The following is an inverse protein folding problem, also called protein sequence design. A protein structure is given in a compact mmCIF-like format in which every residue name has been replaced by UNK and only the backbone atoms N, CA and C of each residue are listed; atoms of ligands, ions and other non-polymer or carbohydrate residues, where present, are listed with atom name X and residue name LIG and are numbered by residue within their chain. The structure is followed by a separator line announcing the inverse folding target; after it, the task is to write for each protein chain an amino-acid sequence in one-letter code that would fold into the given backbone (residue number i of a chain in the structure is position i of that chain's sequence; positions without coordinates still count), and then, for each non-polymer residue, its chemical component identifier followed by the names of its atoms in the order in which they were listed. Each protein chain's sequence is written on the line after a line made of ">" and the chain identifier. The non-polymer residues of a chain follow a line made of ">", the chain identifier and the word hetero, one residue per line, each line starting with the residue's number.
data_IF_698881427142
#
_entry.id   IF_698881427142
#
_cell.length_a   1.000
_cell.length_b   1.000
_cell.length_c   1.000
_cell.angle_alpha   90.00
_cell.angle_beta   90.00
_cell.angle_gamma   90.00
#
_symmetry.space_group_name_H-M   'P 1'
#
loop_
_entity.id
_entity.type
_entity.pdbx_description
1 polymer ?
#
# COMPACT_ATOMS: atom_id res chain seq x y z
N UNK A 1 -16.95 6.23 1.31
CA UNK A 1 -15.63 5.14 1.10
C UNK A 1 -15.64 4.60 0.49
N UNK A 2 -13.91 4.20 0.05
CA UNK A 2 -13.50 3.20 -0.68
C UNK A 2 -13.62 1.57 0.18
N UNK A 3 -14.07 0.82 -0.81
CA UNK A 3 -14.40 -0.14 -0.28
C UNK A 3 -13.63 -1.75 -1.11
N UNK A 4 -12.63 -1.20 -1.80
CA UNK A 4 -12.03 -1.95 -2.83
C UNK A 4 -10.44 -1.33 -2.48
N UNK A 5 -9.47 -2.42 -2.19
CA UNK A 5 -7.95 -2.74 -1.96
C UNK A 5 -8.14 -1.89 -3.29
N UNK A 6 -6.84 -0.99 -3.27
CA UNK A 6 -6.26 0.24 -4.34
C UNK A 6 -4.85 0.60 -3.76
N UNK A 7 -4.08 0.62 -5.39
CA UNK A 7 -2.32 0.95 -5.19
C UNK A 7 -2.35 2.20 -6.15
N UNK A 8 -1.92 2.98 -5.64
CA UNK A 8 -1.21 4.28 -6.71
C UNK A 8 -0.86 3.53 -7.52
N UNK A 9 -0.87 3.70 -9.04
CA UNK A 9 -0.47 3.49 -10.24
C UNK A 9 0.36 3.96 -11.19
N UNK A 10 0.64 4.95 -10.66
CA UNK A 10 1.72 5.79 -12.31
C UNK A 10 2.99 4.77 -12.83
N UNK A 11 3.35 4.05 -12.01
CA UNK A 11 3.37 2.61 -13.23
C UNK A 11 2.73 1.54 -12.07
N UNK A 12 3.34 0.14 -13.33
CA UNK A 12 3.11 -1.52 -12.37
C UNK A 12 4.43 -2.14 -12.10
N UNK A 13 5.64 -1.73 -12.78
CA UNK A 13 6.76 -2.36 -12.98
C UNK A 13 7.15 -1.83 -11.62
N UNK A 14 7.13 -2.67 -10.14
CA UNK A 14 7.67 -3.02 -9.36
C UNK A 14 9.51 -2.62 -9.13
N UNK A 15 10.28 -3.61 -9.86
CA UNK A 15 11.96 -3.47 -10.22
C UNK A 15 12.09 -2.74 -10.69
N UNK A 16 12.47 -2.25 -11.69
CA UNK A 16 12.93 -1.16 -12.27
C UNK A 16 12.59 -0.06 -12.23
N UNK A 17 11.31 0.42 -11.89
CA UNK A 17 10.78 1.86 -11.33
C UNK A 17 11.04 1.89 -10.24
N UNK A 18 11.10 1.22 -9.17
CA UNK A 18 11.06 1.85 -7.35
C UNK A 18 12.59 1.96 -7.45
N UNK A 19 13.47 1.49 -7.84
CA UNK A 19 14.74 2.22 -7.81
C UNK A 19 14.84 3.46 -8.15
N UNK A 20 14.74 3.86 -9.89
CA UNK A 20 14.79 5.51 -10.17
C UNK A 20 13.78 6.31 -9.71
N UNK A 21 12.56 5.51 -9.04
CA UNK A 21 11.80 6.54 -8.48
C UNK A 21 12.41 7.04 -6.83
N UNK A 22 12.75 5.98 -6.74
CA UNK A 22 13.85 6.26 -4.58
C UNK A 22 15.03 7.57 -5.48
N UNK A 23 15.41 7.11 -6.23
CA UNK A 23 16.68 8.05 -6.81
C UNK A 23 16.05 9.21 -6.77
N UNK A 24 14.87 9.42 -7.49
CA UNK A 24 14.45 10.75 -8.02
C UNK A 24 13.78 11.28 -6.33
N UNK A 25 13.39 11.01 -5.79
CA UNK A 25 12.91 11.05 -3.88
C UNK A 25 13.92 11.24 -3.27
N UNK A 26 15.39 10.89 -2.99
CA UNK A 26 16.73 11.02 -2.79
C UNK A 26 16.87 12.73 -2.87
N UNK A 27 16.86 12.79 -4.31
CA UNK A 27 17.56 14.40 -4.38
C UNK A 27 16.48 15.14 -4.25
N UNK A 28 15.17 14.85 -3.66
CA UNK A 28 14.61 15.43 -2.96
C UNK A 28 14.40 15.97 -1.05
N UNK A 29 15.47 14.81 -0.86
CA UNK A 29 15.83 15.07 0.40
C UNK A 29 16.00 16.66 1.49
N UNK A 30 14.81 16.48 2.38
CA UNK A 30 15.40 18.09 3.51
C UNK A 30 14.48 18.76 2.66
N UNK A 31 13.68 18.78 1.61
CA UNK A 31 12.87 19.76 0.79
C UNK A 31 11.60 19.45 1.28
N UNK A 32 10.37 20.60 1.85
CA UNK A 32 9.66 20.90 2.05
C UNK A 32 8.70 19.80 1.32
N UNK A 33 7.87 19.23 1.57
CA UNK A 33 6.71 18.08 0.30
C UNK A 33 5.19 19.43 0.50
N UNK A 34 4.43 19.21 1.61
CA UNK A 34 3.29 19.51 1.92
C UNK A 34 2.58 21.16 1.41
N UNK A 35 1.85 20.96 0.10
CA UNK A 35 1.59 22.71 -0.57
C UNK A 35 2.74 22.62 -1.64
N UNK A 36 3.79 21.98 -1.75
CA UNK A 36 4.72 22.54 -1.95
C UNK A 36 5.04 21.95 -4.25
N UNK A 37 4.21 22.69 -4.56
CA UNK A 37 3.92 22.64 -6.27
C UNK A 37 4.99 22.85 -6.61
N UNK A 38 6.27 23.26 -6.44
CA UNK A 38 7.56 23.04 -6.96
C UNK A 38 8.28 21.99 -6.49
N UNK A 39 8.34 21.39 -5.71
CA UNK A 39 8.89 19.78 -5.24
C UNK A 39 8.03 19.19 -5.85
N UNK A 40 6.91 19.29 -6.40
CA UNK A 40 6.21 18.60 -7.30
C UNK A 40 6.48 18.58 -8.23
N UNK A 41 6.69 19.49 -9.06
CA UNK A 41 6.94 19.56 -10.66
C UNK A 41 8.38 19.53 -10.97
N UNK A 42 9.57 19.51 -9.79
CA UNK A 42 10.94 18.65 -9.57
C UNK A 42 10.79 17.63 -9.62
N UNK A 43 10.10 16.60 -8.97
CA UNK A 43 9.74 15.30 -8.82
C UNK A 43 9.46 14.79 -10.38
N UNK A 44 8.69 15.37 -11.15
CA UNK A 44 8.00 15.08 -12.24
C UNK A 44 9.36 15.23 -13.30
N UNK A 45 10.28 16.31 -13.30
CA UNK A 45 11.18 16.61 -14.21
C UNK A 45 12.54 15.91 -13.63
N UNK A 46 13.07 15.68 -12.94
CA UNK A 46 13.54 13.92 -12.28
C UNK A 46 13.18 12.34 -12.73
N UNK A 47 12.08 12.59 -12.94
CA UNK A 47 11.44 11.30 -13.27
C UNK A 47 11.50 11.20 -14.95
N UNK A 48 11.35 12.26 -15.65
CA UNK A 48 11.54 12.19 -16.89
C UNK A 48 13.06 12.08 -17.30
N UNK A 49 13.90 12.42 -16.48
CA UNK A 49 15.16 12.32 -17.26
C UNK A 49 15.86 11.29 -16.57
N UNK A 50 15.09 10.24 -15.90
CA UNK A 50 15.79 8.92 -15.58
C UNK A 50 14.51 8.05 -16.31
N UNK A 51 14.16 8.29 -17.16
CA UNK A 51 13.26 7.98 -18.40
C UNK A 51 12.52 6.60 -17.31
N UNK A 52 11.77 7.27 -16.38
CA UNK A 52 10.48 6.75 -15.83
C UNK A 52 9.64 6.94 -16.11
N UNK A 53 9.00 8.42 -16.48
CA UNK A 53 7.66 8.97 -16.43
C UNK A 53 8.14 9.37 -18.09
N UNK A 54 7.05 9.34 -18.73
CA UNK A 54 6.81 10.02 -20.04
C UNK A 54 7.55 11.76 -20.05
N UNK A 55 7.60 12.24 -21.25
CA UNK A 55 7.97 13.42 -21.38
C UNK A 55 6.70 14.23 -21.02
N UNK A 56 7.02 15.56 -20.29
CA UNK A 56 6.21 16.83 -19.71
C UNK A 56 5.82 16.99 -18.58
N UNK A 57 5.38 17.98 -18.37
CA UNK A 57 5.26 18.45 -16.12
C UNK A 57 4.06 19.02 -16.42
N UNK A 58 3.32 18.26 -15.34
CA UNK A 58 2.07 18.77 -14.98
C UNK A 58 1.91 19.91 -14.88
N UNK A 59 0.91 21.12 -14.95
CA UNK A 59 0.63 22.45 -14.59
C UNK A 59 0.51 22.79 -13.02
N UNK A 60 0.50 21.59 -12.49
CA UNK A 60 0.04 21.95 -10.96
C UNK A 60 1.24 21.09 -10.17
N UNK A 61 1.52 20.22 -11.03
CA UNK A 61 2.74 19.05 -10.15
C UNK A 61 1.83 17.76 -9.99
N UNK A 62 0.58 17.54 -10.54
CA UNK A 62 -0.39 16.28 -10.17
C UNK A 62 0.34 15.24 -9.91
N UNK A 63 1.53 14.79 -11.22
CA UNK A 63 2.34 13.96 -11.76
C UNK A 63 3.04 13.54 -10.82
N UNK A 64 3.45 14.26 -10.23
CA UNK A 64 4.98 14.35 -9.23
C UNK A 64 4.13 13.69 -7.71
N UNK A 65 2.75 14.30 -7.29
CA UNK A 65 1.95 13.48 -6.40
C UNK A 65 2.01 12.15 -6.17
N UNK A 66 1.46 11.58 -7.42
CA UNK A 66 0.92 10.49 -8.19
C UNK A 66 2.12 9.52 -7.67
N UNK A 67 3.54 10.01 -7.99
CA UNK A 67 4.68 8.99 -8.21
C UNK A 67 5.14 8.98 -6.88
N UNK A 68 5.42 10.33 -6.44
CA UNK A 68 5.43 10.52 -4.31
C UNK A 68 4.52 9.12 -3.81
N UNK A 69 3.19 9.37 -4.23
CA UNK A 69 2.29 8.57 -3.25
C UNK A 69 2.80 7.06 -3.03
N UNK A 70 3.05 6.78 -4.60
CA UNK A 70 3.46 5.33 -4.48
C UNK A 70 4.44 5.18 -3.97
N UNK A 71 5.53 5.87 -4.26
CA UNK A 71 6.84 5.59 -3.51
C UNK A 71 6.46 5.55 -1.77
N UNK A 72 5.77 6.27 -1.47
CA UNK A 72 5.03 6.41 0.03
C UNK A 72 4.21 5.63 0.72
N UNK A 73 3.37 4.79 -0.35
CA UNK A 73 2.68 3.44 -0.09
C UNK A 73 3.59 2.32 -0.01
N UNK A 74 4.84 2.24 -0.73
CA UNK A 74 5.69 1.08 -0.42
C UNK A 74 6.54 1.46 0.64
N UNK A 75 6.50 2.68 1.44
CA UNK A 75 7.23 3.27 2.43
C UNK A 75 8.52 3.34 2.27
N UNK A 76 8.79 4.14 1.04
CA UNK A 76 10.59 4.70 0.52
C UNK A 76 10.77 5.98 0.98
N UNK A 77 10.08 6.72 1.25
CA UNK A 77 9.75 7.96 2.01
C UNK A 77 8.97 8.14 3.14
N UNK A 78 9.11 9.57 3.51
CA UNK A 78 8.18 9.98 4.52
C UNK A 78 8.06 11.43 4.79
N UNK A 79 7.26 12.59 4.55
CA UNK A 79 7.69 13.74 5.50
C UNK A 79 8.03 13.73 6.76
N UNK A 80 8.71 14.13 7.31
CA UNK A 80 8.87 14.32 8.76
C UNK A 80 8.16 15.37 9.37
N UNK A 81 8.40 15.61 10.77
CA UNK A 81 7.72 16.35 11.12
C UNK A 81 8.04 17.51 11.24
N UNK A 82 8.33 17.93 10.62
CA UNK A 82 9.18 19.49 9.97
C UNK A 82 8.64 19.66 8.34
N UNK A 83 8.16 18.60 7.95
CA UNK A 83 7.52 18.79 6.44
C UNK A 83 8.61 18.27 5.62
N UNK A 84 9.40 17.87 5.75
CA UNK A 84 10.76 17.32 5.12
C UNK A 84 10.79 16.14 4.64
N UNK A 85 10.99 16.24 2.83
CA UNK A 85 11.14 14.75 2.67
C UNK A 85 12.22 13.47 3.24
N UNK A 86 12.19 12.65 3.91
CA UNK A 86 13.14 11.96 4.42
C UNK A 86 13.05 10.39 3.61
N UNK A 87 13.95 10.39 3.72
CA UNK A 87 14.39 8.62 2.86
C UNK A 87 14.79 7.65 3.80
N UNK A 88 13.57 6.48 3.30
CA UNK A 88 14.00 5.21 4.57
C UNK A 88 15.03 4.34 4.29
N UNK A 89 15.96 4.14 5.48
CA UNK A 89 16.49 2.96 5.01
C UNK A 89 16.44 1.50 4.59
N UNK A 90 15.34 1.27 3.73
CA UNK A 90 15.10 0.50 3.13
C UNK A 90 15.24 0.80 1.39
N UNK A 91 14.90 2.16 1.76
CA UNK A 91 15.30 2.81 0.11
C UNK A 91 16.89 3.34 0.12
N UNK A 92 17.59 3.61 1.17
CA UNK A 92 19.15 3.63 0.99
C UNK A 92 19.33 2.44 0.83
N UNK A 93 19.33 1.03 1.41
CA UNK A 93 19.39 -0.20 1.21
C UNK A 93 19.75 -0.35 -0.64
N UNK A 94 18.38 0.11 -1.27
CA UNK A 94 18.03 -0.31 -2.46
C UNK A 94 19.41 0.51 -3.25
N UNK A 95 19.42 1.57 -2.85
CA UNK A 95 20.05 2.49 -3.52
C UNK A 95 21.56 1.75 -3.59
N UNK A 96 22.01 1.35 -2.50
CA UNK A 96 23.73 0.71 -2.43
C UNK A 96 23.36 -0.29 -3.24
N UNK A 97 22.33 -0.62 -3.81
CA UNK A 97 22.26 -2.45 -4.34
C UNK A 97 22.46 -3.37 -3.81
N UNK A 98 21.91 -3.55 -2.18
CA UNK A 98 22.10 -4.09 -1.21
C UNK A 98 20.73 -5.11 -1.47
N UNK A 99 20.88 -6.35 -1.78
CA UNK A 99 19.70 -7.10 -1.40
C UNK A 99 18.31 -6.62 -2.18
N UNK A 100 18.28 -6.03 -3.69
CA UNK A 100 17.47 -5.09 -3.87
C UNK A 100 16.21 -5.96 -4.39
N UNK A 101 16.03 -6.86 -4.92
CA UNK A 101 14.98 -7.75 -4.94
C UNK A 101 14.25 -7.92 -3.44
N UNK A 102 14.88 -8.37 -2.66
CA UNK A 102 14.14 -9.14 -1.37
C UNK A 102 14.18 -7.66 -0.27
N UNK A 103 14.39 -6.54 -0.68
CA UNK A 103 14.15 -5.13 -0.22
C UNK A 103 12.78 -5.10 -0.59
N UNK A 104 12.51 -5.12 -2.25
CA UNK A 104 11.20 -4.48 -2.75
C UNK A 104 10.16 -5.74 -2.55
N UNK A 105 10.77 -7.32 -1.97
CA UNK A 105 9.64 -7.86 -1.98
C UNK A 105 9.38 -7.99 -0.82
N UNK A 106 10.01 -7.62 0.06
CA UNK A 106 9.76 -6.72 1.65
C UNK A 106 8.72 -5.58 1.42
N UNK A 107 9.19 -4.90 0.84
CA UNK A 107 7.92 -4.12 0.85
C UNK A 107 6.66 -4.36 0.24
N UNK A 108 6.65 -5.33 -0.79
CA UNK A 108 5.26 -5.48 -1.89
C UNK A 108 4.84 -6.55 -0.76
N UNK A 109 5.51 -7.36 0.13
CA UNK A 109 4.10 -8.21 1.04
C UNK A 109 4.47 -7.25 2.06
N UNK A 110 4.57 -6.69 2.77
CA UNK A 110 4.18 -6.06 3.89
C UNK A 110 3.40 -5.07 3.90
N UNK A 111 3.43 -4.45 2.39
CA UNK A 111 2.04 -3.53 2.43
C UNK A 111 0.74 -3.84 2.85
N UNK A 112 0.26 -3.11 3.73
CA UNK A 112 -0.81 -3.45 4.25
C UNK A 112 -1.98 -2.18 4.02
N UNK A 113 -3.31 -2.55 4.67
CA UNK A 113 -4.27 -1.52 4.64
C UNK A 113 -4.92 -2.06 6.13
N UNK A 114 -5.17 -0.72 6.89
CA UNK A 114 -4.70 0.66 6.28
C UNK A 114 -3.10 1.01 6.58
N UNK A 115 -2.04 1.71 6.19
CA UNK A 115 -1.26 1.92 6.22
C UNK A 115 -1.29 3.47 6.78
N UNK A 116 0.22 4.13 7.28
CA UNK A 116 0.19 5.77 7.47
C UNK A 116 -0.13 6.54 6.41
N UNK A 117 0.32 6.22 5.03
CA UNK A 117 -0.57 7.24 3.97
C UNK A 117 -1.67 7.51 3.66
N UNK A 118 -2.20 5.95 3.47
CA UNK A 118 -3.88 6.01 2.91
C UNK A 118 -4.88 6.66 4.40
N UNK A 119 -4.57 6.97 5.64
CA UNK A 119 -4.88 8.10 7.06
C UNK A 119 -4.74 9.62 6.08
N UNK A 120 -3.56 10.04 5.49
CA UNK A 120 -3.27 11.33 5.75
C UNK A 120 -4.61 11.86 4.56
N UNK A 121 -4.53 13.45 4.83
CA UNK A 121 -5.72 14.06 3.62
C UNK A 121 -5.15 14.15 2.36
N UNK A 122 -3.91 13.74 1.80
CA UNK A 122 -3.55 13.51 0.41
C UNK A 122 -4.16 11.96 -0.12
N UNK A 123 -4.69 11.38 1.03
CA UNK A 123 -5.15 10.26 0.08
C UNK A 123 -7.01 10.49 0.22
N UNK A 124 -7.56 10.05 -0.62
CA UNK A 124 -8.92 10.65 -1.34
C UNK A 124 -9.54 9.00 -2.06
N UNK A 125 -10.45 8.37 -1.95
CA UNK A 125 -11.44 8.39 -0.90
C UNK A 125 -10.89 7.27 0.37
N UNK A 126 -10.83 7.72 1.60
CA UNK A 126 -10.75 6.89 2.81
C UNK A 126 -11.45 5.13 2.49
N UNK A 127 -10.64 4.55 2.99
CA UNK A 127 -11.18 3.17 2.83
C UNK A 127 -12.41 3.26 4.13
N UNK A 128 -13.14 2.10 4.17
CA UNK A 128 -14.11 1.96 5.24
C UNK A 128 -13.42 1.64 6.43
N UNK A 129 -14.44 1.54 7.66
CA UNK A 129 -13.49 0.83 8.80
C UNK A 129 -13.53 -0.83 8.39
N UNK A 130 -12.69 -1.45 8.82
CA UNK A 130 -12.38 -2.84 9.34
C UNK A 130 -11.52 -3.56 8.14
N UNK A 131 -10.72 -2.89 7.65
CA UNK A 131 -9.58 -2.92 6.83
C UNK A 131 -8.60 -3.37 7.85
N UNK A 132 -7.89 -4.47 8.18
CA UNK A 132 -6.71 -5.15 8.75
C UNK A 132 -5.93 -6.15 7.78
N UNK A 133 -5.53 -6.18 6.65
CA UNK A 133 -5.07 -7.37 5.65
C UNK A 133 -3.94 -6.71 5.26
N UNK A 134 -2.80 -7.54 4.20
CA UNK A 134 -1.73 -7.55 3.86
C UNK A 134 -2.05 -8.21 2.70
N UNK A 135 -2.30 -7.10 1.50
CA UNK A 135 -3.41 -7.85 0.69
C UNK A 135 -2.09 -8.66 -0.37
N UNK A 136 -1.02 -8.55 -0.70
CA UNK A 136 -0.27 -9.41 -1.56
C UNK A 136 0.33 -10.69 -0.90
N UNK A 137 0.28 -10.82 0.68
CA UNK A 137 0.43 -12.13 1.23
C UNK A 137 -1.26 -12.56 1.39
N UNK A 138 -2.16 -12.09 1.51
CA UNK A 138 -3.69 -12.54 1.23
C UNK A 138 -3.87 -13.39 -0.60
N UNK A 139 -3.08 -12.27 -1.33
CA UNK A 139 -2.97 -13.08 -2.58
C UNK A 139 -2.47 -14.31 -3.22
N UNK A 140 -1.02 -13.78 -2.20
CA UNK A 140 -0.13 -15.15 -2.52
C UNK A 140 -0.79 -16.15 -1.84
N UNK A 141 -1.65 -16.16 -0.58
CA UNK A 141 -1.91 -17.52 0.12
C UNK A 141 -2.70 -18.13 -0.79
N UNK A 142 -3.96 -17.64 -1.59
CA UNK A 142 -4.93 -18.26 -2.45
C UNK A 142 -4.18 -18.07 -3.91
N UNK A 143 -3.28 -18.01 -3.71
CA UNK A 143 -2.56 -18.93 -5.23
C UNK A 143 -1.93 -19.79 -4.31
N UNK A 144 -1.67 -20.32 -3.40
CA UNK A 144 -1.18 -21.64 -2.69
C UNK A 144 -2.61 -22.44 -2.61
N UNK A 145 -3.75 -22.26 -2.23
CA UNK A 145 -4.99 -23.11 -2.64
C UNK A 145 -4.89 -23.58 -3.75
N UNK A 146 -5.10 -25.22 -3.78
CA UNK A 146 -4.65 -26.13 -4.38
C UNK A 146 -6.49 -26.48 -4.96
N UNK A 147 -7.38 -26.07 -4.82
CA UNK A 147 -8.75 -26.00 -4.79
C UNK A 147 -8.96 -24.94 -5.95
N UNK A 148 -8.00 -23.30 -6.28
CA UNK A 148 -8.30 -22.98 -7.15
C UNK A 148 -7.39 -23.20 -7.83
N UNK A 149 -6.12 -24.50 -8.23
CA UNK A 149 -5.32 -24.71 -8.70
C UNK A 149 -4.17 -23.67 -9.32
N UNK A 150 -3.86 -23.23 -8.23
CA UNK A 150 -2.81 -22.13 -7.96
C UNK A 150 -3.31 -20.62 -9.18
N UNK A 151 -4.23 -20.46 -9.48
CA UNK A 151 -4.39 -19.52 -10.39
C UNK A 151 -5.57 -18.65 -9.97
N UNK A 152 -5.34 -17.32 -10.47
CA UNK A 152 -6.57 -16.25 -10.21
C UNK A 152 -6.92 -15.65 -11.58
N UNK A 153 -8.06 -15.54 -11.67
CA UNK A 153 -8.08 -14.85 -13.03
C UNK A 153 -8.87 -13.40 -12.67
N UNK A 154 -8.19 -12.52 -14.06
CA UNK A 154 -8.49 -11.16 -13.49
C UNK A 154 -9.93 -10.48 -12.89
N UNK A 155 -10.96 -11.03 -13.38
CA UNK A 155 -12.21 -10.78 -12.62
C UNK A 155 -12.35 -11.29 -11.20
N UNK A 156 -12.00 -12.68 -11.05
CA UNK A 156 -12.01 -13.10 -9.95
C UNK A 156 -11.11 -11.91 -8.84
N UNK A 157 -10.14 -11.28 -8.93
CA UNK A 157 -9.44 -10.78 -8.55
C UNK A 157 -10.59 -9.49 -8.41
N UNK A 158 -10.93 -9.09 -9.55
CA UNK A 158 -11.59 -7.73 -9.40
C UNK A 158 -12.91 -7.79 -7.99
N UNK A 159 -13.93 -8.88 -8.34
CA UNK A 159 -15.12 -8.67 -7.35
C UNK A 159 -14.57 -9.49 -6.21
N UNK A 160 -14.02 -10.25 -5.77
CA UNK A 160 -13.24 -11.21 -4.97
C UNK A 160 -12.65 -11.20 -4.12
N UNK A 161 -11.09 -10.73 -4.84
CA UNK A 161 -10.15 -10.49 -3.53
C UNK A 161 -9.97 -8.89 -3.91
N UNK A 162 -10.77 -7.90 -4.37
CA UNK A 162 -9.87 -6.29 -4.15
C UNK A 162 -11.13 -6.05 -3.00
N UNK A 163 -12.46 -6.57 -2.75
CA UNK A 163 -12.82 -5.90 -1.45
C UNK A 163 -12.60 -6.21 -0.08
N UNK A 164 -11.88 -7.61 -0.13
CA UNK A 164 -11.67 -8.21 1.12
C UNK A 164 -10.59 -7.57 2.50
N UNK A 165 -11.43 -7.45 3.21
CA UNK A 165 -10.34 -6.86 4.22
C UNK A 165 -9.54 -7.08 5.49
N UNK A 166 -9.66 -8.19 5.98
CA UNK A 166 -8.92 -9.50 6.61
C UNK A 166 -8.79 -10.74 6.20
N UNK A 167 -7.71 -11.37 6.81
CA UNK A 167 -7.27 -12.59 6.53
C UNK A 167 -8.05 -13.37 7.03
N UNK A 168 -8.80 -13.16 7.77
CA UNK A 168 -10.27 -14.11 7.87
C UNK A 168 -10.87 -14.45 6.90
N UNK A 169 -11.42 -13.59 5.85
CA UNK A 169 -12.13 -13.69 4.61
C UNK A 169 -11.78 -15.35 3.75
N UNK A 170 -10.36 -15.48 3.85
CA UNK A 170 -9.96 -16.41 3.12
C UNK A 170 -11.07 -17.71 2.70
N UNK A 171 -11.42 -18.07 2.98
CA UNK A 171 -12.24 -19.39 3.49
C UNK A 171 -13.33 -18.99 2.29
N UNK A 172 -14.33 -17.70 2.78
CA UNK A 172 -15.24 -17.33 1.76
C UNK A 172 -14.85 -17.02 0.69
N UNK A 173 -13.67 -15.88 0.45
CA UNK A 173 -12.81 -15.80 -1.06
C UNK A 173 -13.07 -17.20 -2.00
N UNK A 174 -11.91 -18.26 -1.01
CA UNK A 174 -11.86 -18.98 -1.76
C UNK A 174 -13.82 -20.13 -2.27
N UNK A 175 -14.38 -19.99 -1.37
CA UNK A 175 -15.87 -20.36 -1.92
C UNK A 175 -16.27 -19.97 -2.95
N UNK A 176 -16.22 -18.52 -3.17
CA UNK A 176 -17.20 -17.11 -3.90
C UNK A 176 -16.32 -17.71 -5.27
N UNK A 177 -14.87 -17.64 -5.01
CA UNK A 177 -14.09 -17.98 -6.73
C UNK A 177 -14.74 -19.33 -6.91
N UNK A 178 -14.82 -20.89 -5.87
CA UNK A 178 -15.09 -21.96 -6.89
C UNK A 178 -16.60 -22.20 -7.25
N UNK A 179 -17.54 -21.36 -6.27
CA UNK A 179 -18.69 -21.29 -6.78
C UNK A 179 -18.96 -20.53 -8.21
N UNK A 180 -18.36 -19.40 -8.47
CA UNK A 180 -18.14 -18.08 -9.83
C UNK A 180 -17.59 -19.35 -10.82
N UNK A 181 -16.95 -20.46 -10.71
CA UNK A 181 -16.16 -20.95 -11.48
C UNK A 181 -17.34 -22.52 -11.92
N UNK A 182 -17.63 -22.90 -10.98
CA UNK A 182 -18.88 -23.76 -11.11
C UNK A 182 -19.61 -22.98 -11.66
N UNK A 183 -20.47 -22.30 -12.12
CA UNK A 183 -21.90 -21.06 -12.62
C UNK A 183 -21.13 -20.92 -14.40
N UNK A 184 -19.68 -20.78 -14.20
CA UNK A 184 -19.36 -20.59 -15.33
C UNK A 184 -18.96 -21.96 -16.33
N UNK A 185 -18.66 -23.18 -15.53
CA UNK A 185 -18.78 -24.55 -16.56
C UNK A 185 -20.20 -24.96 -16.60
N UNK A 186 -21.06 -24.69 -15.95
CA UNK A 186 -22.22 -24.76 -16.25
C UNK A 186 -22.75 -24.17 -17.17
N UNK A 187 -22.94 -22.64 -17.39
CA UNK A 187 -23.53 -21.94 -18.07
C UNK A 187 -22.30 -21.31 -19.18
N UNK A 188 -21.68 -21.31 -19.04
CA UNK A 188 -20.88 -21.08 -20.45
C UNK A 188 -20.68 -19.14 -19.94
N UNK A 189 -20.77 -18.63 -19.30
CA UNK A 189 -20.85 -17.48 -19.44
C UNK A 189 -19.85 -16.48 -18.63
N UNK A 190 -19.19 -15.32 -18.87
CA UNK A 190 -17.99 -14.86 -18.25
C UNK A 190 -18.85 -13.50 -17.07
N UNK A 191 -18.05 -13.18 -16.73
CA UNK A 191 -18.31 -12.21 -15.32
C UNK A 191 -19.22 -11.21 -15.87
N UNK A 192 -18.62 -10.51 -17.24
CA UNK A 192 -19.16 -9.33 -17.30
C UNK A 192 -20.70 -9.44 -17.89
N UNK A 193 -21.01 -10.96 -18.70
CA UNK A 193 -22.24 -11.39 -18.79
C UNK A 193 -23.50 -11.49 -17.69
N UNK A 194 -22.42 -11.44 -16.46
CA UNK A 194 -23.78 -11.77 -15.19
C UNK A 194 -24.00 -10.13 -14.40
N UNK A 195 -24.83 -9.90 -15.09
CA UNK A 195 -25.16 -8.38 -15.23
C UNK A 195 -26.08 -8.38 -13.80
N UNK A 196 -27.35 -9.09 -13.39
CA UNK A 196 -27.52 -9.28 -11.84
C UNK A 196 -26.68 -9.19 -10.86
N UNK A 197 -25.18 -10.13 -11.23
CA UNK A 197 -24.60 -10.27 -9.99
C UNK A 197 -24.03 -8.68 -9.77
N UNK A 198 -23.07 -8.17 -10.94
CA UNK A 198 -22.63 -7.27 -11.27
C UNK A 198 -23.15 -6.23 -10.30
N UNK A 199 -24.32 -6.10 -10.88
CA UNK A 199 -25.42 -4.82 -10.54
C UNK A 199 -25.23 -4.77 -8.73
N UNK A 200 -25.55 -6.15 -8.29
CA UNK A 200 -25.28 -5.94 -6.90
C UNK A 200 -24.63 -5.48 -5.97
N UNK A 201 -22.96 -6.01 -6.79
CA UNK A 201 -21.95 -5.66 -6.38
C UNK A 201 -21.39 -4.42 -6.40
N UNK A 202 -21.80 -3.71 -7.33
CA UNK A 202 -21.44 -2.25 -8.03
C UNK A 202 -22.38 -1.25 -6.96
N UNK A 203 -23.89 -1.69 -6.55
CA UNK A 203 -24.72 -1.02 -5.93
C UNK A 203 -23.78 -0.78 -3.80
N UNK A 204 -23.23 -2.08 -3.81
CA UNK A 204 -22.85 -2.52 -2.51
C UNK A 204 -21.24 -2.10 -2.69
N UNK A 205 -20.64 -1.74 -3.23
CA UNK A 205 -18.96 -1.36 -3.59
C UNK A 205 -18.73 -0.30 -3.98
N UNK A 206 -19.39 0.21 -5.07
CA UNK A 206 -18.99 1.47 -5.63
C UNK A 206 -18.76 2.95 -5.21
N UNK A 207 -18.02 3.31 -4.36
CA UNK A 207 -17.85 4.57 -3.27
C UNK A 207 -17.60 5.49 -4.42
N UNK A 208 -17.79 5.45 -5.64
CA UNK A 208 -17.48 6.60 -6.73
C UNK A 208 -19.07 7.44 -6.77
N UNK A 209 -20.30 6.39 -6.67
CA UNK A 209 -21.31 7.15 -6.78
C UNK A 209 -21.84 7.43 -8.09
N UNK A 210 -21.14 7.05 -9.23
CA UNK A 210 -21.47 7.73 -10.82
C UNK A 210 -23.39 7.42 -11.11
N UNK A 211 -23.76 8.12 -11.43
CA UNK A 211 -25.41 8.03 -11.57
C UNK A 211 -25.36 7.62 -13.11
N UNK A 212 -24.55 7.00 -13.96
CA UNK A 212 -23.93 6.57 -15.26
C UNK A 212 -23.64 5.14 -15.71
N UNK A 213 -22.66 4.92 -14.18
CA UNK A 213 -22.34 3.67 -14.16
C UNK A 213 -23.00 2.13 -13.38
N UNK A 214 -23.07 1.27 -14.84
CA UNK A 214 -23.66 -0.10 -13.96
C UNK A 214 -22.45 -0.95 -13.76
N UNK A 215 -23.20 -2.20 -13.14
CA UNK A 215 -22.15 -3.36 -12.90
C UNK A 215 -20.63 -3.63 -14.00
N UNK A 216 -20.80 -3.61 -15.24
CA UNK A 216 -19.65 -3.21 -16.26
C UNK A 216 -18.92 -2.45 -15.94
N UNK A 217 -19.06 -0.75 -16.31
CA UNK A 217 -18.75 0.22 -15.53
C UNK A 217 -17.68 -0.10 -14.28
N UNK A 218 -18.46 -0.72 -13.22
CA UNK A 218 -17.73 -0.73 -12.19
C UNK A 218 -16.68 -1.82 -12.46
N UNK A 219 -16.65 -3.25 -12.96
CA UNK A 219 -16.12 -4.29 -12.99
C UNK A 219 -14.73 -3.42 -14.03
N UNK A 220 -14.71 -2.94 -14.96
CA UNK A 220 -13.54 -2.26 -15.60
C UNK A 220 -12.68 -1.36 -14.94
N UNK A 221 -13.61 -0.48 -14.56
CA UNK A 221 -12.52 0.31 -13.24
C UNK A 221 -11.71 -0.68 -12.16
N UNK A 222 -12.79 -1.70 -12.05
CA UNK A 222 -11.76 -2.56 -11.10
C UNK A 222 -10.49 -3.89 -11.59
N UNK A 223 -11.29 -4.08 -12.72
CA UNK A 223 -10.25 -4.51 -13.37
C UNK A 223 -8.14 -4.20 -13.57
N UNK A 224 -8.85 -2.89 -14.20
CA UNK A 224 -7.37 -1.90 -13.93
C UNK A 224 -6.62 -2.27 -12.61
N UNK A 225 -7.52 -1.76 -11.65
CA UNK A 225 -6.61 -2.18 -9.94
C UNK A 225 -6.23 -4.18 -10.14
N UNK A 226 -7.11 -4.63 -10.55
CA UNK A 226 -6.74 -6.08 -10.25
C UNK A 226 -5.46 -6.37 -11.35
N UNK A 227 -5.41 -6.02 -12.47
CA UNK A 227 -4.09 -6.04 -13.20
C UNK A 227 -3.23 -5.22 -12.36
N UNK A 228 -3.08 -4.36 -12.11
CA UNK A 228 -2.06 -3.65 -10.89
C UNK A 228 -1.49 -5.14 -9.98
N UNK A 229 -2.46 -5.21 -9.46
CA UNK A 229 -2.20 -6.35 -8.15
C UNK A 229 -1.26 -6.97 -8.89
N UNK A 230 -1.79 -8.54 -9.99
CA UNK A 230 -1.20 -8.90 -10.75
C UNK A 230 0.05 -9.10 -10.81
N UNK A 231 0.29 -8.04 -11.52
CA UNK A 231 2.09 -7.46 -12.25
C UNK A 231 2.79 -7.17 -10.69
N UNK A 232 2.16 -6.45 -9.48
CA UNK A 232 2.97 -6.42 -8.54
C UNK A 232 3.22 -7.29 -7.73
N UNK A 233 2.48 -8.51 -8.18
CA UNK A 233 2.29 -9.89 -6.78
C UNK A 233 3.41 -10.80 -8.28
N UNK A 234 3.59 -10.25 -9.84
CA UNK A 234 4.28 -11.39 -9.99
C UNK A 234 5.89 -10.76 -9.83
N UNK A 235 6.26 -9.28 -8.88
CA UNK A 235 7.28 -8.53 -9.10
C UNK A 235 8.01 -9.31 -7.57
N UNK A 236 6.57 -10.16 -6.73
CA UNK A 236 7.09 -10.53 -5.31
C UNK A 236 8.56 -11.83 -6.14
N UNK A 237 8.42 -12.36 -7.08
CA UNK A 237 9.31 -13.32 -7.79
C UNK A 237 9.13 -13.98 -9.34
N UNK A 238 9.52 -12.97 -10.60
CA UNK A 238 9.42 -13.32 -11.57
C UNK A 238 9.31 -15.00 -11.84
N UNK A 239 9.97 -15.71 -11.12
CA UNK A 239 10.29 -17.01 -11.63
C UNK A 239 8.86 -18.13 -11.19
N UNK A 240 8.44 -17.30 -10.23
CA UNK A 240 7.52 -18.16 -9.87
C UNK A 240 5.51 -18.36 -10.61
N UNK A 241 5.98 -16.73 -11.23
CA UNK A 241 4.51 -16.97 -11.45
C UNK A 241 4.60 -17.22 -13.32
N UNK A 242 3.53 -17.74 -13.72
CA UNK A 242 3.10 -17.25 -15.22
C UNK A 242 2.02 -16.67 -15.34
N UNK A 243 2.12 -14.92 -16.26
CA UNK A 243 0.81 -14.06 -16.08
C UNK A 243 0.46 -13.51 -17.52
N UNK A 244 -0.54 -13.18 -18.03
CA UNK A 244 -1.22 -12.81 -19.16
C UNK A 244 -2.36 -11.38 -18.05
N UNK A 245 -2.54 -10.99 -19.25
CA UNK A 245 -3.59 -9.94 -18.91
C UNK A 245 -4.74 -10.53 -18.39
N UNK A 246 -4.91 -11.44 -18.16
CA UNK A 246 -6.26 -12.32 -17.96
C UNK A 246 -5.96 -12.62 -16.75
N UNK A 247 -5.19 -13.87 -16.62
CA UNK A 247 -4.44 -14.37 -15.41
C UNK A 247 -3.37 -14.59 -14.90
N UNK A 248 -3.12 -14.57 -13.49
CA UNK A 248 -1.95 -15.31 -12.80
C UNK A 248 -2.00 -16.29 -11.93
N UNK A 249 -1.35 -17.32 -12.50
CA UNK A 249 -0.60 -18.63 -11.69
C UNK A 249 0.59 -18.77 -11.31
N UNK A 250 0.28 -19.64 -10.00
CA UNK A 250 1.95 -19.76 -9.60
C UNK A 250 2.03 -21.08 -9.73
N UNK A 251 3.56 -21.28 -10.11
CA UNK A 251 4.01 -22.53 -10.63
C UNK A 251 3.49 -23.68 -9.65
N UNK A 252 3.23 -24.80 -9.46
CA UNK A 252 3.45 -26.32 -9.03
C UNK A 252 4.39 -26.30 -7.84
N UNK A 253 5.30 -26.74 -9.07
CA UNK A 253 6.95 -26.45 -8.00
C UNK A 253 7.62 -25.09 -7.02
N UNK A 254 6.97 -24.49 -7.30
CA UNK A 254 7.31 -23.09 -6.10
C UNK A 254 6.18 -22.92 -5.31
N UNK A 255 4.99 -23.94 -5.54
CA UNK A 255 3.87 -23.60 -3.96
C UNK A 255 4.66 -23.78 -2.73
N UNK A 256 5.35 -24.85 -2.36
CA UNK A 256 5.95 -24.86 -1.01
C UNK A 256 7.05 -23.99 -0.70
N UNK A 257 7.80 -23.27 -1.79
CA UNK A 257 8.44 -21.99 -1.35
C UNK A 257 7.28 -21.12 -0.71
N UNK A 258 6.43 -20.68 -1.83
CA UNK A 258 5.38 -19.12 -1.57
C UNK A 258 4.80 -19.43 -0.38
N UNK A 259 4.34 -21.27 0.33
CA UNK A 259 3.59 -21.28 1.60
C UNK A 259 5.11 -21.15 2.42
N UNK A 260 6.64 -21.49 2.53
CA UNK A 260 7.25 -21.02 3.18
C UNK A 260 7.73 -19.56 3.28
N UNK A 261 7.71 -19.11 2.17
CA UNK A 261 7.94 -17.54 2.12
C UNK A 261 6.74 -16.94 3.12
N UNK A 262 5.33 -16.81 2.95
CA UNK A 262 4.11 -16.59 3.56
C UNK A 262 4.21 -16.57 5.18
N UNK A 263 4.76 -17.98 5.49
CA UNK A 263 5.34 -18.00 6.47
C UNK A 263 6.25 -17.19 7.46
N UNK A 264 7.61 -17.40 7.06
CA UNK A 264 8.23 -16.63 7.56
C UNK A 264 8.13 -15.51 7.52
N UNK A 265 7.24 -14.42 6.64
CA UNK A 265 6.72 -13.19 6.45
C UNK A 265 5.26 -12.69 7.82
N UNK A 266 4.80 -14.04 8.10
CA UNK A 266 4.10 -14.10 9.06
C UNK A 266 4.65 -14.04 10.51
N UNK A 267 5.43 -14.57 10.67
CA UNK A 267 6.27 -15.04 11.71
C UNK A 267 7.51 -13.42 11.94
N UNK A 268 7.93 -12.45 11.48
CA UNK A 268 8.22 -11.69 11.17
C UNK A 268 7.87 -10.21 11.30
N UNK A 269 7.13 -10.35 10.51
CA UNK A 269 6.56 -8.92 9.69
C UNK A 269 4.66 -8.85 10.40
N UNK A 270 4.72 -8.54 11.64
CA UNK A 270 3.39 -8.49 12.07
C UNK A 270 2.68 -7.13 11.41
N UNK A 271 1.53 -7.27 11.60
CA UNK A 271 0.48 -5.94 11.52
C UNK A 271 0.83 -4.73 11.96
N UNK A 272 1.27 -3.90 11.22
CA UNK A 272 1.89 -2.63 12.12
C UNK A 272 0.95 -1.17 12.34
N UNK A 273 0.53 -1.40 13.55
CA UNK A 273 -1.03 -0.54 14.40
C UNK A 273 0.09 1.14 14.30
N UNK A 274 1.15 1.14 14.03
CA UNK A 274 2.14 2.89 13.96
C UNK A 274 1.58 3.46 13.58
N UNK A 275 0.59 3.28 12.49
CA UNK A 275 -0.23 4.54 11.29
C UNK A 275 -1.32 4.90 12.63
N UNK A 276 -1.82 4.39 13.49
CA UNK A 276 -2.42 5.23 14.67
C UNK A 276 -1.99 6.11 15.26
N UNK A 277 -0.35 6.42 15.17
CA UNK A 277 0.47 7.70 16.06
C UNK A 277 0.30 8.52 15.17
N UNK A 278 1.09 8.01 14.02
CA UNK A 278 1.46 9.38 12.77
C UNK A 278 2.26 8.49 11.41
N UNK A 279 2.22 8.97 10.51
CA UNK A 279 2.43 8.35 9.44
C UNK A 279 3.95 8.71 9.36
N UNK A 280 4.52 9.46 10.21
CA UNK A 280 6.06 9.17 10.35
C UNK A 280 6.67 7.90 11.20
N UNK A 281 5.50 7.88 12.47
CA UNK A 281 6.27 6.60 12.74
C UNK A 281 5.57 5.06 12.22
N UNK A 282 4.43 4.71 11.62
CA UNK A 282 4.31 3.77 10.46
C UNK A 282 5.83 3.54 9.74
N UNK A 283 5.82 4.80 8.86
CA UNK A 283 7.45 5.01 8.03
C UNK A 283 8.30 4.25 8.26
N UNK A 284 8.46 4.95 9.48
CA UNK A 284 10.05 4.71 10.23
C UNK A 284 10.57 3.25 10.50
N UNK A 285 8.73 2.54 10.87
CA UNK A 285 8.73 1.17 11.41
C UNK A 285 9.04 0.33 9.90
N UNK A 286 8.32 0.64 8.62
CA UNK A 286 7.85 -0.48 8.23
C UNK A 286 8.91 -0.04 6.84
N UNK A 287 9.74 1.24 6.89
CA UNK A 287 10.72 1.33 6.02
C UNK A 287 12.08 1.11 6.58
N UNK A 288 12.25 -0.05 7.28
CA UNK A 288 13.66 -0.62 7.88
C UNK A 288 13.43 -1.30 6.50
N UNK A 289 15.09 -1.76 6.39
CA UNK A 289 15.83 -3.00 6.04
C UNK A 289 15.68 -4.03 6.13
N UNK A 290 16.36 -5.15 5.72
CA UNK A 290 16.00 -6.48 5.63
C UNK A 290 17.22 -7.12 7.04
N UNK A 291 18.19 -6.00 7.73
CA UNK A 291 18.73 -6.35 8.81
C UNK A 291 18.72 -5.57 10.06
N UNK A 292 17.43 -4.56 9.95
CA UNK A 292 17.14 -3.62 11.22
C UNK A 292 16.08 -4.27 11.78
N UNK A 293 15.89 -5.01 12.98
CA UNK A 293 14.67 -5.29 14.04
C UNK A 293 14.01 -4.02 14.59
N UNK A 294 14.82 -3.21 14.70
CA UNK A 294 14.23 -1.76 15.19
C UNK A 294 15.10 -0.34 14.59
N UNK A 295 13.93 0.48 14.78
CA UNK A 295 14.07 2.14 14.51
C UNK A 295 15.03 2.55 15.37
N UNK A 296 16.52 2.51 15.11
CA UNK A 296 17.85 3.32 15.56
C UNK A 296 17.80 4.45 14.86
N UNK A 297 17.16 4.86 13.76
CA UNK A 297 17.32 6.17 12.89
C UNK A 297 17.51 7.23 13.60
N UNK A 298 17.91 8.14 14.17
CA UNK A 298 17.96 9.32 14.59
C UNK A 298 17.58 10.29 13.50
N UNK A 299 16.73 10.52 12.77
CA UNK A 299 17.56 12.07 11.82
C UNK A 299 17.16 13.60 12.83
N UNK A 300 18.56 13.93 13.16
CA UNK A 300 18.38 15.25 13.75
C UNK A 300 17.98 15.36 15.39
N UNK A 301 17.75 14.15 15.69
CA UNK A 301 17.78 13.94 17.25
C UNK A 301 18.66 13.09 18.40
N UNK A 302 19.16 13.75 19.19
CA UNK A 302 19.79 13.30 19.87
C UNK A 302 18.77 12.38 21.17
N UNK A 303 19.77 11.38 21.76
CA UNK A 303 19.17 10.49 23.03
C UNK A 303 18.36 11.50 23.28
N UNK A 304 17.27 11.16 23.57
CA UNK A 304 16.19 12.11 24.71
C UNK A 304 16.52 12.03 26.26
N UNK A 305 17.29 12.27 26.71
CA UNK A 305 17.84 12.34 28.35
C UNK A 305 16.70 12.09 28.95
N UNK A 306 17.35 11.17 30.03
CA UNK A 306 16.03 10.69 31.27
C UNK A 306 15.38 12.17 31.88
N UNK A 307 16.45 12.72 32.00
CA UNK A 307 15.80 14.69 32.64
C UNK A 307 14.72 15.38 31.56
N UNK A 308 15.00 14.52 29.67
CA UNK A 308 14.43 15.88 29.24
C UNK A 308 12.63 14.68 29.21
N UNK A 309 12.52 13.70 29.63
CA UNK A 309 11.44 12.52 29.30
C UNK A 309 10.98 13.35 30.79
N UNK A 310 11.40 13.08 31.53
CA UNK A 310 10.72 13.81 32.78
C UNK A 310 10.04 15.17 32.85
N UNK A 311 10.88 16.20 32.34
CA UNK A 311 10.46 17.62 31.93
C UNK A 311 9.01 17.25 30.92
N UNK A 312 8.96 16.46 29.89
CA UNK A 312 7.88 16.57 29.17
C UNK A 312 6.62 15.61 30.28
N UNK A 313 6.78 15.21 30.47
CA UNK A 313 6.08 14.48 31.63
C UNK A 313 5.72 15.50 32.30
N UNK A 314 6.26 16.11 33.27
CA UNK A 314 5.86 17.43 34.27
C UNK A 314 5.38 17.93 33.19
N UNK A 315 5.53 18.36 32.32
CA UNK A 315 4.91 19.55 31.78
C UNK A 315 3.64 18.70 31.05
N UNK A 316 3.39 17.78 30.55
CA UNK A 316 2.02 17.33 30.18
C UNK A 316 1.24 16.90 31.65
N UNK A 317 1.80 16.54 32.99
CA UNK A 317 0.93 16.50 34.07
C UNK A 317 0.36 18.07 34.29
N UNK A 318 1.08 19.10 33.96
CA UNK A 318 0.66 20.07 34.56
C UNK A 318 0.11 20.85 33.43
N UNK A 319 -0.09 20.83 32.35
CA UNK A 319 -1.01 20.83 31.39
C UNK A 319 -2.86 20.25 31.61
N UNK A 320 -2.73 18.89 32.00
CA UNK A 320 -3.93 18.13 32.66
C UNK A 320 -4.59 18.92 33.68
N UNK A 321 -3.72 19.29 34.81
CA UNK A 321 -3.79 19.76 35.92
C UNK A 321 -4.70 21.35 35.58
N UNK A 322 -4.00 21.90 35.14
CA UNK A 322 -4.25 23.53 34.35
C UNK A 322 -5.66 23.07 33.69
N UNK A 323 -5.96 22.26 32.57
CA UNK A 323 -7.05 21.33 31.93
C UNK A 323 -8.42 21.27 33.18
N UNK A 324 -8.22 20.51 34.10
CA UNK A 324 -9.11 19.98 35.35
C UNK A 324 -9.37 21.28 36.65
N UNK A 325 -8.42 22.26 36.52
CA UNK A 325 -8.64 23.05 37.75
C UNK A 325 -9.84 24.12 36.94
N UNK A 326 -10.79 24.39 37.55
CA UNK A 326 -11.81 25.71 36.95
C UNK A 326 -11.24 27.10 37.40
N UNK A 327 -10.97 28.05 36.78
CA UNK A 327 -10.64 29.51 36.75
C UNK A 327 -11.01 29.91 38.32
N UNK A 328 -9.80 29.93 39.30
CA UNK A 328 -9.64 31.17 40.06
C UNK A 328 -9.82 32.51 39.77
N UNK A 329 -11.20 32.99 39.51
CA UNK A 329 -10.76 34.15 38.96
C UNK A 329 -10.87 35.17 40.42
N UNK A 330 -9.59 35.53 40.73
CA UNK A 330 -9.14 36.39 41.80
C UNK A 330 -9.54 37.67 41.38
N UNK A 331 -10.56 38.21 42.17
CA UNK A 331 -11.57 39.64 41.97
C UNK A 331 -12.52 38.79 43.32
N UNK A 332 -11.45 39.54 44.67
CA UNK A 332 -12.01 39.71 46.07
C UNK A 332 -10.92 40.92 46.28
#
# INVERSE_FOLDING_TARGET
>A
MRKTMFITRPTRDALTSHYKLIEAMQELEGTSWTGNREAHRELERLLTAKKVKASGVSNDGSGGRTWAALARTFGYWYPNSNNQVTITPVALAILAGEFVHQHVQKQILNYQIPNGYVLTSGFSPKYEPGYRIFPFRFMLKLLTIDELEHKLHRDEISLFFLPTKTDLELPKVVETIMYYRNLKEEDGLDLCERSGLLNGYATSHDHRRRSDSDGVNFLDYLSDSSLTHMIIMESVNYYWFSRSDGLIELKKEMVKNAQQLINDFDSRYHFNARFKISEESFARHYGLDLFRSKNTFRHGQGVVTRAQKRDALLKQTAEKILHISPFIDNNT
#
